data_IF_488680795017
#
_entry.id   IF_488680795017
#
_cell.length_a   1.000
_cell.length_b   1.000
_cell.length_c   1.000
_cell.angle_alpha   90.00
_cell.angle_beta   90.00
_cell.angle_gamma   90.00
#
_symmetry.space_group_name_H-M   'P 1'
#
loop_
_entity.id
_entity.type
_entity.pdbx_description
1 polymer ?
#
# COMPACT_ATOMS: atom_id res chain seq x y z
N UNK A 1 -4.70 10.74 -27.81
CA UNK A 1 -4.93 10.80 -26.17
C UNK A 1 -4.68 9.84 -24.93
N UNK A 2 -3.84 9.82 -24.41
CA UNK A 2 -3.81 8.99 -23.78
C UNK A 2 -4.76 8.81 -22.28
N UNK A 3 -5.18 7.58 -22.08
CA UNK A 3 -6.19 7.36 -20.70
C UNK A 3 -5.16 7.47 -19.93
N UNK A 4 -5.84 8.21 -18.70
CA UNK A 4 -4.29 8.33 -17.50
C UNK A 4 -3.38 7.31 -17.32
N UNK A 5 -2.54 7.63 -16.86
CA UNK A 5 -1.50 6.57 -16.62
C UNK A 5 -1.59 5.78 -15.75
N UNK A 6 -1.05 4.57 -15.41
CA UNK A 6 -1.25 3.75 -14.17
C UNK A 6 -0.71 4.23 -13.31
N UNK A 7 0.17 5.23 -12.83
CA UNK A 7 0.57 6.27 -11.30
C UNK A 7 -0.17 7.24 -11.19
N UNK A 8 -1.15 7.51 -12.25
CA UNK A 8 -1.86 8.69 -11.91
C UNK A 8 -2.96 8.58 -10.44
N UNK A 9 -2.84 9.69 -9.95
CA UNK A 9 -3.68 9.14 -8.55
C UNK A 9 -5.04 10.28 -8.48
N UNK A 10 -5.52 10.13 -8.05
CA UNK A 10 -7.23 10.85 -8.15
C UNK A 10 -7.53 10.78 -6.73
N UNK A 11 -8.38 11.34 -6.16
CA UNK A 11 -9.01 11.15 -4.50
C UNK A 11 -9.96 10.07 -4.39
N UNK A 12 -10.28 9.25 -5.74
CA UNK A 12 -10.99 8.04 -5.37
C UNK A 12 -9.86 6.59 -6.08
N UNK A 13 -8.73 7.08 -5.90
CA UNK A 13 -7.71 5.71 -6.56
C UNK A 13 -8.05 4.59 -5.40
N UNK A 14 -7.76 3.74 -5.67
CA UNK A 14 -8.21 2.71 -4.57
C UNK A 14 -6.94 1.91 -4.45
N UNK A 15 -5.86 2.20 -3.49
CA UNK A 15 -5.28 1.75 -2.61
C UNK A 15 -5.34 0.27 -1.76
N UNK A 16 -4.14 -0.94 -2.14
CA UNK A 16 -4.20 -1.81 -1.62
C UNK A 16 -2.74 -2.08 -0.47
N UNK A 17 -3.06 -2.68 0.47
CA UNK A 17 -1.73 -3.35 1.01
C UNK A 17 -2.22 -4.76 1.26
N UNK A 18 -1.68 -5.26 0.44
CA UNK A 18 -1.51 -6.88 0.61
C UNK A 18 -1.28 -7.74 2.45
N UNK A 19 -1.31 -8.39 2.96
CA UNK A 19 -1.03 -8.66 3.96
C UNK A 19 -2.13 -7.83 5.33
N UNK A 20 -3.09 -6.84 4.99
CA UNK A 20 -3.92 -6.17 5.49
C UNK A 20 -3.22 -5.21 5.66
N UNK A 21 -4.51 -4.10 6.46
CA UNK A 21 -4.39 -2.73 6.42
C UNK A 21 -4.14 -2.31 8.51
N UNK A 22 -3.45 -3.63 9.18
CA UNK A 22 -3.18 -3.42 10.53
C UNK A 22 -2.30 -2.66 11.13
N UNK A 23 -2.27 -1.96 11.88
CA UNK A 23 -0.84 -1.09 12.46
C UNK A 23 0.47 -2.00 12.61
N UNK A 24 0.41 -3.25 12.55
CA UNK A 24 1.31 -4.21 12.65
C UNK A 24 2.08 -3.99 11.09
N UNK A 25 0.99 -4.52 10.28
CA UNK A 25 1.68 -4.23 8.53
C UNK A 25 1.62 -3.16 7.96
N UNK A 26 1.39 -1.90 8.56
CA UNK A 26 1.83 -0.93 8.31
C UNK A 26 2.67 -0.09 8.29
N UNK A 27 3.50 -0.84 9.59
CA UNK A 27 5.22 -0.47 9.86
C UNK A 27 5.89 -0.41 8.99
N UNK A 28 6.54 0.59 9.02
CA UNK A 28 7.62 0.55 8.24
C UNK A 28 8.94 -0.64 8.60
N UNK A 29 8.88 -1.73 6.97
CA UNK A 29 10.32 -2.14 7.47
C UNK A 29 11.53 -1.85 7.36
N UNK A 30 12.30 -2.62 7.98
CA UNK A 30 13.83 -2.08 8.30
C UNK A 30 14.40 -1.37 6.60
N UNK A 31 14.25 -2.17 5.22
CA UNK A 31 14.58 -1.80 4.00
C UNK A 31 13.38 -0.50 3.99
N UNK A 32 12.45 -0.77 3.91
CA UNK A 32 11.59 0.63 3.78
C UNK A 32 11.88 1.83 3.90
N UNK A 33 12.22 1.28 5.51
CA UNK A 33 12.98 2.95 6.26
C UNK A 33 14.28 3.39 6.11
N UNK A 34 14.67 2.65 5.34
CA UNK A 34 16.28 2.45 4.93
C UNK A 34 15.99 3.58 3.22
N UNK A 35 14.88 3.66 2.78
CA UNK A 35 14.66 4.76 1.48
C UNK A 35 14.27 5.80 1.56
N UNK A 36 15.16 6.61 0.76
CA UNK A 36 14.64 8.22 0.63
C UNK A 36 14.17 8.18 -0.50
N UNK A 37 12.52 9.21 0.29
CA UNK A 37 12.07 9.07 1.52
C UNK A 37 11.47 8.13 1.46
N UNK A 38 11.09 7.47 2.98
CA UNK A 38 10.44 6.31 3.56
C UNK A 38 8.85 6.27 3.25
N UNK A 39 8.69 4.92 2.91
CA UNK A 39 7.22 5.11 2.62
C UNK A 39 6.79 3.96 2.78
N UNK A 40 5.74 3.10 3.06
CA UNK A 40 4.77 2.07 3.19
C UNK A 40 4.32 1.48 1.70
N UNK A 41 4.96 0.19 0.97
CA UNK A 41 4.66 0.25 0.01
C UNK A 41 2.93 -0.45 -0.39
N UNK A 42 2.55 0.17 -1.63
CA UNK A 42 1.24 -0.88 -1.75
C UNK A 42 0.55 -0.77 -3.45
N UNK A 43 -0.34 -1.29 -3.67
CA UNK A 43 -0.64 -1.52 -4.83
C UNK A 43 -2.23 -0.81 -5.16
N UNK A 44 -1.55 0.06 -6.42
CA UNK A 44 -2.85 1.00 -6.86
C UNK A 44 -3.81 0.13 -7.86
N UNK A 45 -5.50 0.74 -7.71
CA UNK A 45 -6.45 0.39 -8.70
C UNK A 45 -6.68 -1.39 -8.71
N UNK A 46 -7.52 -1.64 -9.16
CA UNK A 46 -8.54 -3.02 -9.93
C UNK A 46 -8.52 -3.33 -8.08
N UNK A 47 -8.73 -4.54 -7.70
CA UNK A 47 -9.94 -5.14 -6.84
C UNK A 47 -8.76 -5.84 -5.76
N UNK A 48 -9.24 -6.21 -4.84
CA UNK A 48 -8.60 -6.47 -3.80
C UNK A 48 -7.58 -8.42 -3.96
N UNK A 49 -8.27 -8.50 -4.56
CA UNK A 49 -8.06 -10.38 -5.61
C UNK A 49 -7.32 -9.93 -6.40
N UNK A 50 -7.47 -8.86 -6.95
CA UNK A 50 -6.25 -8.61 -8.43
C UNK A 50 -5.02 -8.00 -7.32
N UNK A 51 -4.90 -7.55 -6.70
CA UNK A 51 -3.38 -7.37 -6.06
C UNK A 51 -2.83 -8.31 -5.03
N UNK A 52 -3.95 -9.41 -4.65
CA UNK A 52 -3.12 -10.79 -4.02
C UNK A 52 -2.55 -11.25 -4.60
N UNK A 53 -3.07 -11.92 -5.97
CA UNK A 53 -2.39 -12.33 -7.18
C UNK A 53 -1.78 -12.19 -7.86
N UNK A 54 -1.48 -10.93 -7.59
CA UNK A 54 -0.29 -9.94 -8.77
C UNK A 54 0.87 -10.09 -7.52
N UNK A 55 1.12 -10.49 -6.13
CA UNK A 55 1.96 -10.83 -5.10
C UNK A 55 2.33 -11.55 -5.46
N UNK A 56 1.46 -12.87 -5.32
CA UNK A 56 1.58 -13.93 -5.28
C UNK A 56 2.31 -14.53 -6.74
N UNK A 57 2.29 -14.03 -8.07
CA UNK A 57 2.56 -14.20 -9.18
C UNK A 57 4.52 -13.46 -9.28
N UNK A 58 4.66 -12.38 -8.49
CA UNK A 58 5.81 -11.98 -8.52
C UNK A 58 6.88 -12.42 -8.03
N UNK A 59 5.92 -13.07 -6.72
CA UNK A 59 7.34 -14.03 -5.71
C UNK A 59 6.16 -15.20 -5.68
N UNK A 60 6.45 -16.49 -6.48
CA UNK A 60 5.78 -17.25 -6.69
C UNK A 60 6.39 -18.66 -5.61
N UNK A 61 7.77 -18.44 -5.10
CA UNK A 61 8.52 -19.41 -3.73
C UNK A 61 8.32 -18.55 -2.63
N UNK A 62 7.68 -17.56 -2.76
CA UNK A 62 7.77 -17.12 -1.03
C UNK A 62 6.06 -17.67 -0.57
N UNK A 63 6.94 -17.76 0.79
CA UNK A 63 6.06 -18.51 1.70
C UNK A 63 5.05 -17.21 2.32
N UNK A 64 6.24 -16.57 2.70
CA UNK A 64 5.29 -15.04 2.90
C UNK A 64 3.91 -15.05 2.71
N UNK A 65 3.98 -14.34 1.47
CA UNK A 65 3.16 -14.27 0.52
C UNK A 65 1.80 -15.33 0.10
N UNK A 66 2.23 -16.86 0.45
CA UNK A 66 1.14 -17.60 0.53
C UNK A 66 0.66 -17.79 1.30
N UNK A 67 0.97 -17.30 2.57
CA UNK A 67 0.39 -16.87 3.74
C UNK A 67 -0.20 -15.94 4.26
N UNK A 68 -0.15 -14.96 3.67
CA UNK A 68 -0.02 -13.55 4.36
C UNK A 68 -1.60 -12.84 2.78
N UNK A 69 -1.19 -13.25 1.93
CA UNK A 69 -1.84 -12.68 0.99
C UNK A 69 -3.48 -13.33 0.52
N UNK A 70 -3.30 -13.98 1.48
CA UNK A 70 -5.36 -14.15 2.25
C UNK A 70 -6.05 -12.99 2.29
N UNK A 71 -5.43 -12.13 3.17
CA UNK A 71 -6.03 -10.84 2.94
C UNK A 71 -5.23 -9.55 2.75
N UNK A 72 -6.34 -8.53 2.37
CA UNK A 72 -5.79 -7.38 1.76
C UNK A 72 -6.33 -6.43 2.28
N UNK A 73 -5.75 -5.06 3.18
CA UNK A 73 -6.38 -3.90 3.07
C UNK A 73 -6.65 -2.77 2.40
N UNK A 74 -8.05 -2.76 1.64
CA UNK A 74 -7.75 -1.59 0.85
C UNK A 74 -8.49 -0.21 1.39
N UNK A 75 -8.35 0.96 0.42
CA UNK A 75 -8.49 2.17 1.41
C UNK A 75 -8.67 2.97 -0.21
N UNK A 76 -8.81 4.42 0.54
CA UNK A 76 -8.75 5.25 -1.10
C UNK A 76 -7.53 6.39 -0.75
N UNK A 77 -7.28 6.97 -1.99
CA UNK A 77 -6.39 7.88 -1.65
C UNK A 77 -6.71 9.33 -0.83
N UNK A 78 -8.08 9.26 -0.81
CA UNK A 78 -8.56 10.78 -0.32
C UNK A 78 -8.46 10.27 1.16
N UNK A 79 -8.63 9.22 1.95
CA UNK A 79 -8.64 8.54 3.60
C UNK A 79 -7.55 8.81 3.93
N UNK A 80 -6.73 8.33 2.68
CA UNK A 80 -5.41 8.54 3.12
C UNK A 80 -4.69 9.80 3.37
N UNK A 81 -4.78 10.48 2.58
CA UNK A 81 -4.65 12.06 2.73
C UNK A 81 -5.29 12.72 4.20
N UNK A 82 -6.46 12.15 4.07
CA UNK A 82 -7.21 12.69 5.26
C UNK A 82 -6.43 12.29 6.69
N UNK A 83 -5.76 11.37 6.66
CA UNK A 83 -5.28 10.89 7.54
C UNK A 83 -3.62 11.53 8.07
N UNK A 84 -3.62 12.52 7.11
CA UNK A 84 -2.18 12.86 7.24
C UNK A 84 -0.84 12.77 6.33
N UNK A 85 -1.01 11.34 5.66
CA UNK A 85 -0.07 10.99 4.60
C UNK A 85 -0.76 11.29 2.94
N UNK A 86 0.20 11.02 2.12
CA UNK A 86 0.12 11.16 1.18
C UNK A 86 0.51 9.75 -0.28
N UNK A 87 0.16 9.24 -0.94
CA UNK A 87 -0.17 8.54 -2.09
C UNK A 87 1.24 8.66 -2.89
N UNK A 88 2.40 8.20 -3.17
CA UNK A 88 2.92 8.87 -4.40
C UNK A 88 3.14 7.54 -5.26
N UNK A 89 3.04 7.64 -6.39
CA UNK A 89 3.53 6.37 -7.21
C UNK A 89 4.99 6.46 -6.99
N UNK A 90 5.30 5.20 -7.44
CA UNK A 90 6.33 4.76 -7.60
C UNK A 90 6.64 3.20 -8.40
N UNK A 91 6.49 3.67 -9.48
CA UNK A 91 6.35 2.19 -10.40
C UNK A 91 7.30 1.47 -10.62
N UNK A 92 7.32 0.26 -10.67
CA UNK A 92 8.88 -0.55 -10.95
C UNK A 92 8.48 -1.62 -12.33
N UNK A 93 9.52 -1.85 -12.46
CA UNK A 93 8.94 -3.20 -13.57
C UNK A 93 8.18 -4.24 -13.50
N UNK A 94 8.52 -4.69 -12.38
CA UNK A 94 7.43 -5.81 -11.74
C UNK A 94 6.61 -5.10 -11.48
N UNK A 95 5.83 -4.40 -10.79
CA UNK A 95 4.92 -3.38 -10.54
C UNK A 95 4.43 -2.20 -11.13
N UNK A 96 3.74 -1.76 -11.92
CA UNK A 96 3.77 -0.83 -12.74
C UNK A 96 2.80 -0.05 -12.02
N UNK A 97 1.95 -0.52 -11.13
CA UNK A 97 0.69 0.35 -10.52
C UNK A 97 1.34 0.42 -8.90
N UNK A 98 2.73 -0.15 -8.96
CA UNK A 98 3.51 0.21 -6.95
C UNK A 98 3.51 1.75 -6.86
N UNK A 99 2.87 1.86 -5.58
CA UNK A 99 3.13 3.48 -4.97
C UNK A 99 3.42 3.40 -3.02
N UNK A 100 4.12 4.69 -2.70
CA UNK A 100 4.17 4.57 -1.56
C UNK A 100 3.63 5.51 -0.72
N UNK A 101 2.86 4.88 -0.01
CA UNK A 101 2.42 6.15 1.44
C UNK A 101 3.60 6.46 1.95
N UNK A 102 3.72 8.13 2.29
CA UNK A 102 4.17 8.97 2.43
C UNK A 102 4.08 9.90 3.48
N UNK A 103 5.19 10.45 4.24
CA UNK A 103 4.41 11.44 5.09
C UNK A 103 5.29 12.43 5.17
N UNK A 104 4.62 13.81 4.74
CA UNK A 104 5.72 15.38 5.25
C UNK A 104 6.95 15.02 6.01
N UNK A 105 6.75 14.56 7.17
CA UNK A 105 7.47 14.67 8.30
C UNK A 105 8.54 13.45 8.39
N UNK A 106 8.57 12.58 7.11
CA UNK A 106 9.70 11.46 6.87
C UNK A 106 9.33 10.27 7.57
N UNK A 107 10.48 9.76 8.21
CA UNK A 107 10.57 8.26 9.08
C UNK A 107 9.77 8.51 10.29
N UNK A 108 9.72 10.05 10.82
CA UNK A 108 9.36 10.12 12.34
C UNK A 108 8.19 10.13 12.53
N UNK A 109 7.68 10.21 11.49
CA UNK A 109 5.45 10.66 11.22
C UNK A 109 5.15 9.01 11.35
N UNK A 110 6.03 7.78 11.23
CA UNK A 110 5.34 6.45 11.41
C UNK A 110 5.74 5.97 12.55
N UNK A 111 4.37 6.65 13.83
CA UNK A 111 4.58 6.19 15.21
C UNK A 111 3.61 5.65 14.65
N UNK A 112 3.08 4.47 15.88
CA UNK A 112 2.41 4.04 16.52
C UNK A 112 0.74 5.02 16.54
N UNK A 113 0.55 5.94 16.92
CA UNK A 113 -0.17 7.01 16.88
C UNK A 113 -0.47 7.45 15.38
N UNK A 114 -0.09 7.92 14.61
CA UNK A 114 -0.64 7.91 13.22
C UNK A 114 -0.71 6.70 12.51
N UNK A 115 0.26 5.91 12.84
CA UNK A 115 -0.36 4.29 11.93
C UNK A 115 -1.45 3.84 12.48
N UNK A 116 -2.15 4.04 13.77
CA UNK A 116 -3.27 3.65 14.21
C UNK A 116 -4.68 4.74 13.24
N UNK A 117 -4.23 6.10 13.15
CA UNK A 117 -4.78 6.76 12.38
C UNK A 117 -5.06 6.31 10.57
N UNK A 118 -4.28 5.81 10.12
CA UNK A 118 -3.92 5.62 8.83
C UNK A 118 -4.82 4.07 8.51
N UNK A 119 -4.58 3.35 9.68
CA UNK A 119 -5.14 2.03 9.96
C UNK A 119 -6.51 1.96 9.76
N UNK A 120 -7.02 2.79 10.47
CA UNK A 120 -8.82 3.07 10.47
C UNK A 120 -9.19 3.34 9.02
N UNK A 121 -8.48 3.50 8.01
CA UNK A 121 -9.11 3.99 6.99
C UNK A 121 -9.08 3.04 5.98
N UNK A 122 -8.29 1.66 5.92
CA UNK A 122 -8.22 0.21 5.48
C UNK A 122 -9.45 -0.57 5.82
N UNK A 123 -9.99 -1.06 5.04
CA UNK A 123 -11.14 -2.04 5.05
C UNK A 123 -10.16 -3.41 4.71
N UNK A 124 -10.35 -4.09 5.63
CA UNK A 124 -9.78 -5.82 5.05
C UNK A 124 -10.66 -6.93 4.51
N UNK A 125 -10.17 -7.44 3.73
CA UNK A 125 -11.28 -8.57 2.79
C UNK A 125 -10.18 -10.21 3.39
N UNK A 126 -10.62 -10.94 3.11
CA UNK A 126 -9.80 -12.13 3.48
C UNK A 126 -10.61 -12.91 2.20
N UNK A 127 -9.63 -13.84 2.43
CA UNK A 127 -10.00 -15.23 1.82
C UNK A 127 -9.62 -15.57 0.12
N UNK A 128 -8.45 -15.09 -0.05
CA UNK A 128 -7.44 -15.07 -1.27
C UNK A 128 -6.46 -16.02 -1.31
#
# INVERSE_FOLDING_TARGET
>A
MPIGRPEEITPDTVVHRVGGGSVANLRLSLLDAQQMPPGISVLLHGTPQEAAAQMRRAFPGSRKWRETAHTVGTTTAAAIREAGFDVVPDPTTRFPNHARLMHPQGVAAFTDEHLVTLAATFRDTVGY
#
